data_IF_075666637472
#
_entry.id   IF_075666637472
#
_cell.length_a   1.000
_cell.length_b   1.000
_cell.length_c   1.000
_cell.angle_alpha   90.00
_cell.angle_beta   90.00
_cell.angle_gamma   90.00
#
_symmetry.space_group_name_H-M   'P 1'
#
loop_
_entity.id
_entity.type
_entity.pdbx_description
1 polymer ?
#
# COMPACT_ATOMS: atom_id res chain seq x y z
N UNK A 1 -6.24 -15.37 -27.07
CA UNK A 1 -4.66 -15.10 -26.19
C UNK A 1 -4.88 -14.60 -25.03
N UNK A 2 -4.71 -15.78 -23.44
CA UNK A 2 -4.76 -14.88 -22.49
C UNK A 2 -3.67 -14.37 -21.93
N UNK A 3 -3.46 -13.02 -22.01
CA UNK A 3 -2.55 -12.02 -21.37
C UNK A 3 -2.32 -12.70 -19.70
N UNK A 4 -0.62 -12.43 -19.75
CA UNK A 4 -0.47 -12.80 -18.55
C UNK A 4 -0.94 -12.56 -16.95
N UNK A 5 -1.98 -11.02 -17.26
CA UNK A 5 -2.50 -10.75 -16.14
C UNK A 5 -3.89 -11.49 -15.46
N UNK A 6 -4.33 -11.78 -16.63
CA UNK A 6 -5.43 -12.66 -16.94
C UNK A 6 -5.13 -14.44 -16.24
N UNK A 7 -4.04 -14.56 -15.82
CA UNK A 7 -3.70 -15.94 -15.62
C UNK A 7 -3.02 -16.01 -14.43
N UNK A 8 -2.68 -14.64 -14.14
CA UNK A 8 -2.25 -14.29 -12.52
C UNK A 8 -3.60 -13.84 -11.70
N UNK A 9 -4.53 -13.77 -11.73
CA UNK A 9 -5.79 -13.38 -11.56
C UNK A 9 -6.79 -14.46 -11.56
N UNK A 10 -6.67 -15.58 -12.59
CA UNK A 10 -7.17 -16.78 -12.61
C UNK A 10 -6.86 -17.67 -11.46
N UNK A 11 -5.36 -17.56 -11.24
CA UNK A 11 -4.72 -18.28 -9.98
C UNK A 11 -5.44 -17.56 -8.98
N UNK A 12 -4.79 -16.99 -8.62
CA UNK A 12 -4.98 -16.21 -7.23
C UNK A 12 -6.81 -16.63 -6.97
N UNK A 13 -7.58 -16.23 -7.87
CA UNK A 13 -8.94 -17.02 -7.39
C UNK A 13 -9.12 -18.33 -7.26
N UNK A 14 -8.47 -18.75 -7.58
CA UNK A 14 -8.32 -20.69 -7.29
C UNK A 14 -7.80 -21.03 -5.77
N UNK A 15 -6.65 -20.07 -5.50
CA UNK A 15 -6.29 -20.33 -4.42
C UNK A 15 -7.67 -20.00 -3.34
N UNK A 16 -7.80 -18.96 -3.19
CA UNK A 16 -9.03 -18.25 -2.56
C UNK A 16 -10.12 -19.07 -2.82
N UNK A 17 -10.49 -19.75 -3.96
CA UNK A 17 -12.01 -20.34 -3.70
C UNK A 17 -11.80 -22.05 -3.15
N UNK A 18 -10.07 -21.81 -2.63
CA UNK A 18 -9.83 -23.27 -2.39
C UNK A 18 -9.55 -24.83 -3.12
N UNK A 19 -9.29 -24.22 -4.20
CA UNK A 19 -9.62 -25.17 -5.13
C UNK A 19 -7.99 -25.64 -5.57
N UNK A 20 -7.43 -25.34 -5.47
CA UNK A 20 -6.00 -25.45 -6.00
C UNK A 20 -4.44 -25.69 -4.78
N UNK A 21 -4.48 -27.32 -4.30
CA UNK A 21 -3.74 -27.23 -3.39
C UNK A 21 -2.46 -27.17 -3.34
N UNK A 22 -1.07 -26.57 -2.65
CA UNK A 22 -0.03 -26.54 -2.45
C UNK A 22 0.58 -25.68 -1.48
N UNK A 23 1.38 -26.08 -0.56
CA UNK A 23 2.93 -25.38 0.08
C UNK A 23 2.97 -24.08 -0.40
N UNK A 24 2.83 -23.62 -1.83
CA UNK A 24 4.13 -22.63 -2.88
C UNK A 24 2.78 -21.59 -2.73
N UNK A 25 1.28 -21.89 -2.69
CA UNK A 25 0.16 -21.01 -2.49
C UNK A 25 0.98 -19.49 -1.84
N UNK A 26 0.97 -19.01 -0.79
CA UNK A 26 1.59 -18.02 -0.44
C UNK A 26 2.24 -17.07 -1.21
N UNK A 27 3.05 -17.79 -2.07
CA UNK A 27 3.84 -17.20 -3.13
C UNK A 27 3.50 -16.09 -4.33
N UNK A 28 2.50 -16.52 -4.75
CA UNK A 28 1.38 -16.01 -5.63
C UNK A 28 1.16 -14.27 -5.19
N UNK A 29 1.02 -14.35 -3.71
CA UNK A 29 0.58 -13.26 -2.97
C UNK A 29 1.44 -12.37 -2.80
N UNK A 30 2.55 -12.75 -3.00
CA UNK A 30 4.30 -12.42 -2.55
C UNK A 30 4.54 -10.26 -3.77
N UNK A 31 3.75 -10.64 -4.83
CA UNK A 31 4.11 -9.95 -5.60
C UNK A 31 3.45 -8.36 -4.71
N UNK A 32 2.20 -8.25 -5.03
CA UNK A 32 1.32 -7.28 -4.05
C UNK A 32 2.10 -7.01 -3.20
N UNK A 33 1.96 -8.14 -2.34
CA UNK A 33 2.78 -7.50 -0.79
C UNK A 33 3.62 -7.10 -0.87
N UNK A 34 5.34 -7.15 -2.04
CA UNK A 34 6.40 -6.61 -1.69
C UNK A 34 6.27 -5.18 -2.47
N UNK A 35 5.48 -4.89 -3.51
CA UNK A 35 4.88 -3.82 -3.81
C UNK A 35 4.88 -2.80 -2.86
N UNK A 36 3.75 -3.10 -1.57
CA UNK A 36 3.03 -2.65 -0.37
C UNK A 36 4.15 -2.22 0.73
N UNK A 37 4.99 -3.47 0.39
CA UNK A 37 6.08 -3.00 1.52
C UNK A 37 7.00 -2.04 1.33
N UNK A 38 7.74 -2.00 -0.01
CA UNK A 38 8.41 -0.63 -0.61
C UNK A 38 8.01 0.52 -0.53
N UNK A 39 7.00 0.22 -0.99
CA UNK A 39 5.88 1.48 -0.66
C UNK A 39 6.10 2.42 0.91
N UNK A 40 6.29 1.18 1.84
CA UNK A 40 5.87 1.52 3.25
C UNK A 40 7.69 2.25 3.52
N UNK A 41 8.30 2.28 3.03
CA UNK A 41 9.91 1.79 3.07
C UNK A 41 10.27 2.66 3.20
N UNK A 42 10.19 4.37 2.33
CA UNK A 42 10.62 5.68 1.94
C UNK A 42 11.75 6.30 2.67
N UNK A 43 12.05 7.01 1.72
CA UNK A 43 13.18 7.87 2.86
C UNK A 43 12.45 8.80 3.90
N UNK A 44 11.26 8.88 3.69
CA UNK A 44 10.45 10.41 4.55
C UNK A 44 10.21 9.12 5.97
N UNK A 45 9.85 8.12 5.45
CA UNK A 45 9.42 7.01 7.41
C UNK A 45 11.14 6.83 7.59
N UNK A 46 11.75 6.64 6.84
CA UNK A 46 13.54 6.95 7.60
C UNK A 46 14.04 8.27 8.31
N UNK A 47 13.53 8.91 7.66
CA UNK A 47 14.19 10.15 7.74
C UNK A 47 13.82 10.83 9.33
N UNK A 48 12.11 11.17 9.69
CA UNK A 48 11.02 10.87 10.87
C UNK A 48 11.62 9.76 11.64
N UNK A 49 11.88 8.73 11.68
CA UNK A 49 12.08 7.26 12.66
C UNK A 49 13.74 7.89 13.46
N UNK A 50 14.72 8.17 12.10
CA UNK A 50 15.89 8.38 12.64
C UNK A 50 16.05 9.75 13.59
N UNK A 51 15.22 10.97 13.06
CA UNK A 51 15.15 12.10 13.78
C UNK A 51 14.33 12.10 15.39
N UNK A 52 12.68 11.22 15.37
CA UNK A 52 12.81 11.35 16.60
C UNK A 52 13.53 9.91 17.17
N UNK A 53 14.24 8.81 17.08
CA UNK A 53 14.65 8.38 17.81
C UNK A 53 16.30 9.29 18.18
N UNK A 54 16.29 10.38 17.35
CA UNK A 54 17.64 10.56 18.39
C UNK A 54 16.97 12.19 19.32
N UNK A 55 16.23 12.53 18.97
CA UNK A 55 14.77 13.60 19.91
C UNK A 55 14.90 12.91 21.05
N UNK A 56 14.15 11.85 20.86
CA UNK A 56 13.26 11.17 21.84
C UNK A 56 13.81 9.54 22.84
N UNK A 57 15.12 8.97 21.87
CA UNK A 57 15.58 7.66 22.05
C UNK A 57 14.61 6.47 21.73
N UNK A 58 14.60 5.67 23.24
CA UNK A 58 13.60 4.59 23.21
C UNK A 58 11.81 5.13 23.19
N UNK A 59 11.66 6.00 23.60
CA UNK A 59 10.61 7.09 24.40
C UNK A 59 9.37 6.22 22.85
N UNK A 60 9.47 6.57 21.82
CA UNK A 60 8.47 6.54 20.73
C UNK A 60 8.38 5.04 20.41
N UNK A 61 9.34 4.11 20.63
CA UNK A 61 8.76 2.74 19.84
C UNK A 61 7.61 2.31 19.92
N UNK A 62 6.79 2.25 20.76
CA UNK A 62 5.33 1.62 21.15
C UNK A 62 4.47 2.50 19.80
N UNK A 63 4.65 3.68 19.94
CA UNK A 63 3.83 4.82 18.81
C UNK A 63 4.29 4.15 17.66
N UNK A 64 5.78 3.51 17.18
CA UNK A 64 5.73 3.06 15.88
C UNK A 64 5.20 1.55 15.70
N UNK A 65 4.98 0.92 16.47
CA UNK A 65 4.63 -0.10 16.80
C UNK A 65 2.93 -0.23 16.69
N UNK A 66 2.38 1.04 16.93
CA UNK A 66 0.88 0.84 17.23
C UNK A 66 0.80 1.24 15.81
N UNK A 67 1.59 2.35 15.15
CA UNK A 67 1.25 2.20 13.84
C UNK A 67 1.38 1.76 12.70
N UNK A 68 2.36 0.81 12.93
CA UNK A 68 3.02 -0.45 12.22
C UNK A 68 1.03 -1.23 11.75
N UNK A 69 0.88 -1.11 13.14
CA UNK A 69 -0.79 -2.16 13.21
C UNK A 69 -1.76 -1.63 12.77
N UNK A 70 -1.67 -0.23 12.99
CA UNK A 70 -2.70 0.41 12.22
C UNK A 70 -2.67 0.12 10.32
N UNK A 71 -1.36 0.49 10.09
CA UNK A 71 -1.15 0.40 8.99
C UNK A 71 -1.37 -1.46 8.30
N UNK A 72 -1.19 -2.22 8.63
CA UNK A 72 -0.91 -3.24 8.50
C UNK A 72 -2.86 -3.60 8.76
N UNK A 73 -3.69 -2.83 8.76
CA UNK A 73 -5.34 -3.11 9.52
C UNK A 73 -5.64 -2.43 7.77
N UNK A 74 -5.01 -1.07 7.71
CA UNK A 74 -5.22 -0.62 6.18
C UNK A 74 -4.89 -1.33 5.03
N UNK A 75 -3.89 -1.36 5.21
CA UNK A 75 -3.61 -2.64 3.86
C UNK A 75 -4.13 -3.54 3.89
N UNK A 76 -4.36 -4.75 4.74
CA UNK A 76 -5.73 -5.43 4.65
C UNK A 76 -6.94 -4.85 4.32
N UNK A 77 -7.55 -4.19 4.52
CA UNK A 77 -8.95 -4.00 4.22
C UNK A 77 -8.57 -3.77 3.13
N UNK A 78 -7.55 -2.08 1.99
CA UNK A 78 -7.98 -2.01 1.19
C UNK A 78 -7.55 -3.54 0.15
N UNK A 79 -6.19 -4.67 0.45
CA UNK A 79 -6.59 -5.66 -0.07
C UNK A 79 -7.64 -6.23 -0.09
N UNK A 80 -8.33 -6.64 0.70
CA UNK A 80 -9.07 -6.82 0.33
C UNK A 80 -10.56 -6.67 -0.17
N UNK A 81 -10.98 -4.97 -0.17
CA UNK A 81 -11.77 -4.55 -1.60
C UNK A 81 -11.23 -4.95 -2.71
N UNK A 82 -9.98 -4.60 -2.56
CA UNK A 82 -9.88 -4.82 -3.71
C UNK A 82 -10.07 -6.62 -4.82
N UNK A 83 -10.17 -7.35 -3.84
CA UNK A 83 -10.01 -9.14 -3.53
C UNK A 83 -11.47 -9.08 -4.21
N UNK A 84 -12.33 -8.27 -3.24
CA UNK A 84 -13.72 -9.01 -3.08
C UNK A 84 -14.90 -8.19 -4.25
N UNK A 85 -14.33 -6.77 -4.58
CA UNK A 85 -14.99 -5.58 -5.85
C UNK A 85 -14.72 -6.43 -6.81
N UNK A 86 -13.02 -6.43 -7.01
CA UNK A 86 -12.49 -6.21 -8.17
C UNK A 86 -12.05 -4.71 -8.91
N UNK A 87 -12.49 -3.85 -7.77
CA UNK A 87 -12.63 -2.57 -8.13
C UNK A 87 -11.27 -2.02 -6.90
N UNK A 88 -10.60 -0.85 -7.59
CA UNK A 88 -10.10 0.08 -6.61
C UNK A 88 -10.54 1.15 -5.45
N UNK A 89 -10.19 1.41 -4.80
CA UNK A 89 -10.90 2.14 -3.95
C UNK A 89 -11.48 3.63 -4.36
N UNK A 90 -10.87 4.45 -5.08
CA UNK A 90 -10.97 5.32 -6.13
C UNK A 90 -12.42 5.09 -6.83
N UNK A 91 -12.54 3.93 -7.97
CA UNK A 91 -13.63 3.71 -8.82
C UNK A 91 -14.46 3.41 -7.22
N UNK A 92 -14.89 2.45 -6.49
CA UNK A 92 -15.46 2.65 -5.08
C UNK A 92 -16.32 4.19 -4.77
N UNK A 93 -15.23 4.78 -5.02
CA UNK A 93 -15.74 5.74 -3.91
C UNK A 93 -16.37 7.27 -5.12
N UNK A 94 -16.37 6.71 -6.43
CA UNK A 94 -16.63 7.57 -7.44
C UNK A 94 -18.11 7.07 -8.06
N UNK A 95 -18.33 5.31 -7.77
CA UNK A 95 -19.69 5.58 -7.83
C UNK A 95 -20.33 5.05 -6.76
N UNK A 96 -20.06 5.48 -5.08
CA UNK A 96 -20.74 5.28 -4.39
C UNK A 96 -20.83 7.32 -3.54
N UNK A 97 -20.32 8.02 -4.20
CA UNK A 97 -20.22 9.56 -3.35
C UNK A 97 -20.80 10.65 -4.59
N UNK A 98 -21.30 11.67 -4.41
CA UNK A 98 -21.67 12.48 -4.86
C UNK A 98 -19.95 13.03 -5.44
N UNK A 99 -20.65 13.59 -7.29
CA UNK A 99 -19.36 14.07 -7.89
C UNK A 99 -18.25 15.17 -7.06
N UNK A 100 -19.21 15.91 -6.60
CA UNK A 100 -17.99 17.26 -5.87
C UNK A 100 -17.11 16.72 -4.68
N UNK A 101 -17.68 15.65 -4.26
CA UNK A 101 -16.66 15.22 -2.92
C UNK A 101 -15.81 14.04 -3.28
N UNK A 102 -16.27 13.60 -4.72
CA UNK A 102 -14.95 12.54 -5.57
C UNK A 102 -14.04 13.80 -5.77
N UNK A 103 -14.34 15.16 -6.89
CA UNK A 103 -13.34 15.97 -6.98
C UNK A 103 -12.36 16.06 -5.93
N UNK A 104 -12.92 16.10 -4.55
CA UNK A 104 -12.41 16.78 -3.56
C UNK A 104 -11.37 15.85 -3.03
N UNK A 105 -11.95 14.43 -2.57
CA UNK A 105 -10.99 13.19 -2.92
C UNK A 105 -9.85 12.84 -3.98
N UNK A 106 -10.35 13.27 -5.20
CA UNK A 106 -9.13 13.32 -6.10
C UNK A 106 -8.00 14.65 -6.06
N UNK A 107 -8.47 15.85 -5.71
CA UNK A 107 -7.43 16.82 -5.77
C UNK A 107 -6.41 16.08 -4.04
N UNK A 108 -6.67 15.55 -3.07
CA UNK A 108 -6.17 15.36 -2.05
C UNK A 108 -5.49 14.66 -1.96
N UNK A 109 -6.06 13.45 -2.92
CA UNK A 109 -5.08 11.92 -3.27
C UNK A 109 -3.92 12.74 -4.25
N UNK A 110 -4.32 13.84 -5.04
CA UNK A 110 -3.04 14.34 -6.07
C UNK A 110 -1.65 14.99 -4.99
N UNK A 111 -2.27 15.50 -4.17
CA UNK A 111 -1.16 16.62 -3.72
C UNK A 111 -0.75 15.42 -3.08
N UNK A 112 -1.46 14.40 -2.12
CA UNK A 112 -0.80 13.36 -1.46
C UNK A 112 0.50 13.06 -1.95
N UNK A 113 0.08 12.35 -3.37
CA UNK A 113 1.35 11.09 -4.81
C UNK A 113 2.49 12.61 -4.56
N UNK A 114 1.81 13.56 -5.11
CA UNK A 114 2.74 14.96 -5.46
C UNK A 114 3.98 15.12 -3.85
N UNK A 115 3.45 14.97 -2.80
CA UNK A 115 4.06 14.48 -1.75
C UNK A 115 5.23 13.68 -1.21
N UNK A 116 4.89 12.49 -1.66
CA UNK A 116 5.70 11.32 -1.63
C UNK A 116 6.09 11.08 -2.43
N UNK A 117 6.58 11.35 -3.55
CA UNK A 117 6.93 11.42 -5.04
C UNK A 117 8.53 12.69 -4.23
N UNK A 118 7.93 13.51 -4.02
CA UNK A 118 9.03 14.95 -3.79
C UNK A 118 9.85 13.91 -2.72
N UNK A 119 9.52 13.35 -1.41
CA UNK A 119 10.09 12.91 -0.09
C UNK A 119 11.10 11.78 -0.53
N UNK A 120 10.66 11.17 -1.64
CA UNK A 120 11.37 9.97 -2.38
C UNK A 120 12.49 10.26 -3.34
N UNK A 121 12.19 11.52 -4.19
CA UNK A 121 13.29 12.17 -4.75
C UNK A 121 14.28 12.83 -4.02
N UNK A 122 13.67 13.53 -3.10
CA UNK A 122 14.78 14.55 -2.30
C UNK A 122 15.81 13.20 -1.09
N UNK A 123 15.28 12.40 -0.40
CA UNK A 123 15.98 11.03 -0.29
C UNK A 123 16.61 10.63 -0.92
N UNK A 124 16.53 9.84 -2.56
CA UNK A 124 17.16 9.39 -3.40
C UNK A 124 18.40 10.42 -4.26
N UNK A 125 18.13 11.83 -3.61
CA UNK A 125 19.05 12.57 -4.49
C UNK A 125 20.24 13.08 -2.92
N UNK A 126 20.13 13.00 -1.92
CA UNK A 126 20.90 13.02 -0.91
C UNK A 126 21.42 11.94 -0.89
N UNK A 127 21.11 10.20 -0.81
CA UNK A 127 21.51 9.20 -0.73
C UNK A 127 22.11 8.91 -1.98
N UNK A 128 22.30 9.61 -3.33
CA UNK A 128 23.11 9.43 -4.00
C UNK A 128 24.72 10.34 -3.69
N UNK A 129 24.51 11.75 -3.32
CA UNK A 129 25.51 12.78 -3.15
C UNK A 129 26.27 12.24 -2.29
#
# INVERSE_FOLDING_TARGET
>A
MQTLSDRTRHTMSRILSGEAGGRLRPLVFAGPAIIASVAYMDPGNYATNIQAGAGYAYSLLWVVLLANIIAMLFQALSARLGIVTGKNLAELCRDNFPRPVVWIMWAVSEVAAMATDLAEFLGGAIGLA
#
